data_IF_882574939747
#
_entry.id   IF_882574939747
#
_cell.length_a   1.000
_cell.length_b   1.000
_cell.length_c   1.000
_cell.angle_alpha   90.00
_cell.angle_beta   90.00
_cell.angle_gamma   90.00
#
_symmetry.space_group_name_H-M   'P 1'
#
loop_
_entity.id
_entity.type
_entity.pdbx_description
1 polymer ?
#
# COMPACT_ATOMS: atom_id res chain seq x y z
N UNK A 1 -5.03 4.87 9.55
CA UNK A 1 -3.89 4.08 8.80
C UNK A 1 -2.53 3.23 9.39
N UNK A 2 -2.42 2.17 9.21
CA UNK A 2 -1.74 1.89 10.02
C UNK A 2 -0.42 1.66 10.23
N UNK A 3 0.51 1.63 11.00
CA UNK A 3 2.50 1.79 11.18
C UNK A 3 2.94 0.75 10.98
N UNK A 4 3.87 0.67 10.44
CA UNK A 4 5.44 -0.16 10.91
C UNK A 4 6.57 0.55 11.32
N UNK A 5 6.89 -0.01 12.20
CA UNK A 5 8.53 0.33 12.89
C UNK A 5 9.34 -1.17 13.45
N UNK A 6 10.59 -0.57 13.74
CA UNK A 6 11.02 -1.80 13.97
C UNK A 6 12.90 -1.57 13.81
N UNK A 7 13.38 -1.76 14.68
CA UNK A 7 15.08 -1.83 15.23
C UNK A 7 15.93 -3.26 15.07
N UNK A 8 16.71 -3.61 14.09
CA UNK A 8 17.82 -4.56 13.78
C UNK A 8 19.06 -4.03 14.16
N UNK A 9 19.72 -4.96 15.09
CA UNK A 9 21.28 -5.19 15.54
C UNK A 9 21.68 -5.67 14.73
N UNK A 10 23.19 -5.21 14.49
CA UNK A 10 24.30 -5.76 13.61
C UNK A 10 25.09 -6.52 14.70
N UNK A 11 25.02 -6.15 15.81
CA UNK A 11 25.77 -7.01 17.29
C UNK A 11 24.86 -8.62 17.15
N UNK A 12 25.59 -9.27 17.52
CA UNK A 12 25.61 -11.22 17.81
C UNK A 12 25.09 -10.86 19.15
N UNK A 13 25.58 -10.26 20.29
CA UNK A 13 25.07 -9.84 21.59
C UNK A 13 23.26 -9.35 21.48
N UNK A 14 22.84 -9.27 20.30
CA UNK A 14 21.50 -9.03 20.21
C UNK A 14 21.09 -7.66 19.91
N UNK A 15 19.74 -7.16 20.69
CA UNK A 15 19.43 -5.81 20.70
C UNK A 15 19.73 -5.56 22.23
N UNK A 16 20.26 -4.39 22.66
CA UNK A 16 20.54 -3.76 23.85
C UNK A 16 19.26 -2.99 24.68
N UNK A 17 19.35 -2.40 25.87
CA UNK A 17 17.88 -1.97 26.73
C UNK A 17 17.56 -0.75 25.54
N UNK A 18 18.99 0.22 24.69
CA UNK A 18 18.55 1.55 24.77
C UNK A 18 17.87 1.22 23.37
N UNK A 19 18.38 -0.02 21.98
CA UNK A 19 17.23 -0.51 21.17
C UNK A 19 15.87 -0.74 21.74
N UNK A 20 15.66 -1.32 22.77
CA UNK A 20 14.02 -1.60 22.95
C UNK A 20 13.45 0.17 23.27
N UNK A 21 14.41 0.76 24.15
CA UNK A 21 13.86 1.84 24.28
C UNK A 21 13.46 2.71 23.02
N UNK A 22 14.05 3.02 22.30
CA UNK A 22 14.11 3.28 20.84
C UNK A 22 12.87 3.13 19.92
N UNK A 23 12.76 1.61 20.44
CA UNK A 23 11.47 0.79 19.43
C UNK A 23 10.40 1.16 20.35
N UNK A 24 10.36 1.07 21.53
CA UNK A 24 9.05 1.52 22.11
C UNK A 24 8.74 3.12 22.12
N UNK A 25 9.72 3.70 21.88
CA UNK A 25 9.31 5.23 21.71
C UNK A 25 8.66 5.01 19.82
N UNK A 26 8.81 4.37 19.26
CA UNK A 26 8.46 4.07 18.03
C UNK A 26 7.29 3.73 17.94
N UNK A 27 7.07 2.45 18.78
CA UNK A 27 5.80 2.06 18.83
C UNK A 27 4.31 2.76 19.39
N UNK A 28 5.37 3.79 20.08
CA UNK A 28 4.26 5.05 21.04
C UNK A 28 3.65 5.94 20.07
N UNK A 29 4.72 6.74 19.25
CA UNK A 29 4.17 7.66 18.67
C UNK A 29 3.72 7.25 16.78
N UNK A 30 4.18 5.74 16.58
CA UNK A 30 3.57 5.26 16.08
C UNK A 30 1.49 5.46 16.08
N UNK A 31 0.85 5.33 16.99
CA UNK A 31 -0.05 5.30 17.83
C UNK A 31 -1.00 6.28 17.27
N UNK A 32 -0.34 7.46 16.68
CA UNK A 32 -0.96 8.41 16.23
C UNK A 32 -1.27 7.91 14.37
N UNK A 33 -1.10 7.02 14.10
CA UNK A 33 -1.11 5.92 12.57
C UNK A 33 -2.24 5.26 13.23
N UNK A 34 -2.50 4.21 14.14
CA UNK A 34 -3.22 3.24 14.18
C UNK A 34 -3.32 2.75 15.66
N UNK A 35 -4.48 3.00 16.25
CA UNK A 35 -4.60 2.86 17.79
C UNK A 35 -5.74 1.32 17.96
N UNK A 36 -6.35 0.70 16.67
CA UNK A 36 -7.18 -0.50 16.80
C UNK A 36 -6.67 -1.68 17.13
N UNK A 37 -5.17 -1.90 17.57
CA UNK A 37 -4.27 -2.92 17.92
C UNK A 37 -3.15 -3.12 17.68
N UNK A 38 -2.11 -3.96 17.90
CA UNK A 38 -0.67 -3.69 18.10
C UNK A 38 -0.25 -5.38 18.15
N UNK A 39 0.90 -5.72 17.12
CA UNK A 39 1.49 -6.13 17.50
C UNK A 39 3.03 -6.31 17.55
N UNK A 40 3.80 -7.13 18.03
CA UNK A 40 5.33 -6.84 18.42
C UNK A 40 5.64 -8.57 17.88
N UNK A 41 6.83 -8.86 17.43
CA UNK A 41 7.79 -9.85 16.97
C UNK A 41 9.50 -9.28 17.28
N UNK A 42 9.55 -9.87 18.35
CA UNK A 42 11.52 -10.53 18.35
C UNK A 42 12.02 -11.70 17.17
N UNK A 43 12.84 -11.22 16.85
CA UNK A 43 13.16 -11.70 16.00
C UNK A 43 14.77 -12.50 16.44
N UNK A 44 15.40 -13.84 16.66
CA UNK A 44 16.17 -14.27 17.29
C UNK A 44 16.92 -15.46 16.11
N UNK A 45 18.00 -15.55 15.37
CA UNK A 45 18.71 -16.03 14.62
C UNK A 45 18.77 -17.69 14.72
N UNK A 46 18.63 -17.90 15.96
CA UNK A 46 18.67 -19.18 16.46
C UNK A 46 17.58 -20.23 16.95
N UNK A 47 16.42 -19.53 17.28
CA UNK A 47 14.96 -19.53 17.52
C UNK A 47 14.19 -19.17 16.69
N UNK A 48 14.50 -18.65 15.51
CA UNK A 48 13.47 -17.59 14.54
C UNK A 48 12.76 -16.60 15.25
N UNK A 49 11.35 -16.43 15.23
CA UNK A 49 10.69 -15.53 15.50
C UNK A 49 9.72 -15.93 16.49
N UNK A 50 9.74 -15.10 17.99
CA UNK A 50 8.72 -15.00 18.73
C UNK A 50 8.15 -14.10 18.89
N UNK A 51 6.15 -14.20 18.50
CA UNK A 51 5.13 -13.06 18.67
C UNK A 51 5.08 -12.83 20.11
N UNK A 52 5.61 -11.93 20.51
CA UNK A 52 5.14 -11.13 21.95
C UNK A 52 3.64 -10.85 22.35
N UNK A 53 3.72 -9.62 21.38
CA UNK A 53 2.15 -9.50 21.08
C UNK A 53 1.53 -9.56 19.87
N UNK A 54 0.01 -9.79 19.84
CA UNK A 54 -0.86 -9.83 18.92
C UNK A 54 -2.41 -9.56 19.67
N UNK A 55 -2.95 -8.05 19.27
CA UNK A 55 -3.91 -7.82 20.14
C UNK A 55 -4.45 -7.16 19.59
N UNK A 56 -5.63 -6.54 20.12
CA UNK A 56 -6.74 -5.33 19.68
C UNK A 56 -6.64 -4.04 21.27
N UNK A 57 -5.68 -4.67 22.46
CA UNK A 57 -5.45 -3.44 22.92
C UNK A 57 -4.72 -2.53 22.80
N UNK A 58 -5.16 -1.06 22.88
CA UNK A 58 -4.37 -0.17 22.71
C UNK A 58 -3.10 -0.04 23.10
N UNK A 59 -2.33 0.70 22.01
CA UNK A 59 -0.74 0.30 22.28
C UNK A 59 -0.16 0.81 23.30
N UNK A 60 -0.66 1.93 24.00
CA UNK A 60 0.03 2.39 25.28
C UNK A 60 0.15 1.39 26.37
N UNK A 61 -0.80 0.33 26.14
CA UNK A 61 -0.17 -0.79 27.13
C UNK A 61 1.51 -1.42 27.62
N UNK A 62 1.50 -1.18 25.97
CA UNK A 62 3.14 -1.81 26.37
C UNK A 62 4.46 -1.20 27.11
N UNK A 63 3.88 0.44 27.56
CA UNK A 63 4.16 0.82 28.72
C UNK A 63 4.19 0.24 30.12
N UNK A 64 3.17 -0.74 30.38
CA UNK A 64 3.00 -1.25 31.65
C UNK A 64 4.30 -2.63 31.62
N UNK A 65 4.41 -2.59 33.00
CA UNK A 65 5.31 -3.08 33.89
C UNK A 65 5.83 -4.25 33.14
N UNK A 66 4.71 -5.12 33.07
CA UNK A 66 5.04 -6.84 33.14
C UNK A 66 5.12 -6.93 31.45
N UNK A 67 4.90 -6.37 30.17
CA UNK A 67 5.39 -6.42 29.08
C UNK A 67 7.04 -5.95 29.06
N UNK A 68 7.35 -5.09 29.73
CA UNK A 68 8.59 -4.37 29.34
C UNK A 68 9.35 -5.16 29.69
N UNK A 69 9.30 -5.82 31.16
CA UNK A 69 10.33 -6.65 31.62
C UNK A 69 10.23 -7.71 30.82
N UNK A 70 8.93 -8.75 30.28
CA UNK A 70 9.00 -9.66 29.00
C UNK A 70 9.79 -9.44 27.99
N UNK A 71 9.59 -7.64 26.98
CA UNK A 71 10.30 -7.97 25.84
C UNK A 71 11.78 -7.64 26.94
N UNK A 72 11.92 -7.12 27.71
CA UNK A 72 13.80 -7.16 28.33
C UNK A 72 14.45 -8.65 28.36
N UNK A 73 13.43 -9.85 28.90
CA UNK A 73 13.88 -10.69 28.96
C UNK A 73 14.04 -11.64 27.66
N UNK A 74 13.16 -11.22 26.66
CA UNK A 74 13.43 -12.13 25.24
C UNK A 74 14.30 -11.41 24.76
N UNK A 75 15.43 -10.21 25.02
CA UNK A 75 16.53 -9.54 24.41
C UNK A 75 17.72 -9.90 24.21
N UNK A 76 18.11 -10.69 25.56
CA UNK A 76 19.52 -11.20 25.38
C UNK A 76 20.01 -11.82 24.03
N UNK A 77 19.00 -12.82 23.13
CA UNK A 77 19.56 -13.16 21.74
C UNK A 77 19.17 -12.41 20.59
N UNK A 78 17.70 -11.55 20.96
CA UNK A 78 17.07 -11.06 19.87
C UNK A 78 18.25 -10.36 18.64
N UNK A 79 17.89 -10.26 17.44
CA UNK A 79 18.61 -10.00 16.58
C UNK A 79 17.80 -8.29 15.74
N UNK A 80 16.52 -8.78 15.96
CA UNK A 80 15.64 -7.36 15.81
C UNK A 80 13.90 -7.66 16.76
N UNK A 81 13.88 -6.34 16.96
CA UNK A 81 12.31 -5.90 16.95
C UNK A 81 11.39 -5.34 16.14
N UNK A 82 10.22 -6.20 15.32
CA UNK A 82 9.30 -5.77 14.55
C UNK A 82 8.18 -5.43 15.13
N UNK A 83 7.30 -4.44 14.71
CA UNK A 83 6.47 -3.35 15.33
C UNK A 83 5.38 -3.15 14.48
N UNK A 84 3.78 -3.46 14.42
CA UNK A 84 2.90 -2.81 13.99
C UNK A 84 1.46 -2.40 14.92
N UNK A 85 1.24 -1.14 14.32
CA UNK A 85 0.05 -0.33 15.07
C UNK A 85 -1.24 -0.30 14.06
N UNK A 86 -2.50 -1.17 13.93
CA UNK A 86 -2.89 -1.49 13.37
C UNK A 86 -4.59 0.06 13.21
N UNK A 87 -4.96 0.37 12.35
CA UNK A 87 -6.31 0.82 11.93
C UNK A 87 -6.42 0.20 11.29
N UNK A 88 -7.85 -0.63 11.71
CA UNK A 88 -8.83 -1.34 10.93
C UNK A 88 -9.56 -0.51 10.26
N UNK A 89 -9.07 -1.18 8.81
CA UNK A 89 -9.72 -0.75 7.58
C UNK A 89 -10.30 -2.16 6.56
N UNK A 90 -10.12 -3.39 7.00
CA UNK A 90 -10.70 -4.39 6.35
C UNK A 90 -10.67 -5.12 7.68
N UNK A 91 -11.88 -6.18 7.94
CA UNK A 91 -11.95 -7.11 8.74
C UNK A 91 -12.87 -6.64 10.39
N UNK A 92 -12.70 -7.48 11.20
CA UNK A 92 -13.03 -7.26 12.40
C UNK A 92 -12.16 -6.49 13.41
N UNK A 93 -12.59 -6.35 14.28
CA UNK A 93 -11.92 -5.80 15.80
C UNK A 93 -11.37 -7.18 16.71
N UNK A 94 -10.70 -7.86 16.34
CA UNK A 94 -10.76 -9.31 16.80
C UNK A 94 -8.52 -9.69 17.05
N UNK A 95 -8.29 -10.45 18.00
CA UNK A 95 -7.11 -10.23 17.97
C UNK A 95 -6.45 -11.04 16.89
N UNK A 96 -7.43 -11.93 16.02
CA UNK A 96 -6.59 -12.76 15.23
C UNK A 96 -6.50 -11.81 13.81
N UNK A 97 -6.65 -10.65 13.68
CA UNK A 97 -6.95 -9.98 13.15
C UNK A 97 -5.97 -8.46 13.07
N UNK A 98 -5.27 -8.34 13.95
CA UNK A 98 -3.83 -7.47 14.58
C UNK A 98 -2.73 -8.27 14.18
N UNK A 99 -1.78 -7.53 13.10
CA UNK A 99 -0.36 -8.20 13.32
C UNK A 99 0.66 -8.88 14.69
N UNK A 100 1.30 -9.32 14.07
CA UNK A 100 1.75 -10.26 13.11
C UNK A 100 0.77 -11.57 12.55
N UNK A 101 0.72 -11.61 11.17
CA UNK A 101 0.26 -13.27 10.42
C UNK A 101 1.58 -13.92 10.37
N UNK A 102 1.46 -14.76 11.08
CA UNK A 102 2.52 -16.11 10.63
C UNK A 102 2.34 -16.85 10.14
N UNK A 103 3.38 -17.77 9.12
CA UNK A 103 2.86 -18.88 8.11
C UNK A 103 4.10 -20.14 8.32
N UNK A 104 3.65 -20.99 8.17
CA UNK A 104 4.27 -22.17 8.63
C UNK A 104 5.39 -22.16 9.53
N UNK A 105 5.03 -21.60 10.71
CA UNK A 105 6.01 -21.54 11.46
C UNK A 105 7.27 -20.86 11.43
N UNK A 106 7.37 -20.81 10.38
CA UNK A 106 8.70 -20.06 9.48
C UNK A 106 8.74 -18.64 8.92
N UNK A 107 8.00 -17.60 8.58
CA UNK A 107 7.02 -16.45 8.40
C UNK A 107 6.45 -16.03 9.21
N UNK A 108 6.96 -14.92 9.48
CA UNK A 108 6.18 -13.54 10.05
C UNK A 108 5.99 -12.30 9.35
N UNK A 109 4.63 -11.64 8.91
CA UNK A 109 4.38 -10.88 8.05
C UNK A 109 3.75 -9.72 8.53
N UNK A 110 4.00 -8.12 8.48
CA UNK A 110 3.59 -7.25 8.60
C UNK A 110 3.05 -6.28 7.45
N UNK A 111 1.79 -5.65 7.45
CA UNK A 111 1.39 -4.66 6.05
C UNK A 111 0.26 -3.84 6.99
N UNK A 112 1.43 -2.93 6.12
CA UNK A 112 0.70 -1.73 6.70
C UNK A 112 0.10 -1.07 5.01
N UNK A 113 -1.31 -1.23 4.66
CA UNK A 113 -2.45 -0.91 3.61
C UNK A 113 -3.67 -1.08 3.65
N UNK A 114 -3.94 -1.23 2.29
CA UNK A 114 -5.39 -1.76 2.45
C UNK A 114 -5.44 -2.21 0.71
N UNK A 115 -5.43 -3.73 0.96
CA UNK A 115 -6.02 -4.40 -0.73
C UNK A 115 -7.45 -4.46 -1.01
N UNK A 116 -7.89 -3.41 -1.98
CA UNK A 116 -8.96 -3.87 -2.60
C UNK A 116 -9.40 -5.35 -3.26
N UNK A 117 -8.64 -5.87 -4.00
CA UNK A 117 -8.66 -7.36 -4.39
C UNK A 117 -8.17 -7.94 -3.75
N UNK A 118 -7.80 -8.28 -2.50
CA UNK A 118 -7.61 -9.46 -1.92
C UNK A 118 -7.91 -10.94 -1.59
N UNK A 119 -9.09 -10.68 -2.23
CA UNK A 119 -10.14 -12.01 -2.57
C UNK A 119 -9.03 -13.01 -3.42
N UNK A 120 -8.10 -12.11 -4.46
CA UNK A 120 -7.68 -12.86 -5.05
C UNK A 120 -6.45 -13.65 -4.78
N UNK A 121 -6.08 -13.34 -3.62
CA UNK A 121 -4.97 -14.07 -2.55
C UNK A 121 -5.30 -14.88 -1.89
N UNK A 122 -6.43 -14.76 -1.16
CA UNK A 122 -6.87 -15.80 0.04
C UNK A 122 -8.30 -15.70 -0.08
N UNK A 123 -9.07 -16.36 0.61
CA UNK A 123 -10.70 -16.36 1.26
C UNK A 123 -10.42 -15.98 2.37
N UNK A 124 -9.46 -15.05 2.86
CA UNK A 124 -9.42 -14.49 4.17
C UNK A 124 -10.35 -13.29 4.97
N UNK A 125 -10.25 -12.82 6.33
CA UNK A 125 -11.60 -11.92 6.75
C UNK A 125 -10.37 -10.25 6.95
N UNK A 126 -9.41 -10.61 6.45
CA UNK A 126 -8.85 -9.32 5.67
C UNK A 126 -7.55 -9.34 5.37
N UNK A 127 -7.35 -8.35 4.28
CA UNK A 127 -6.38 -8.29 3.63
C UNK A 127 -5.04 -9.06 3.43
N UNK A 128 -4.55 -8.46 4.80
CA UNK A 128 -3.58 -8.85 5.06
C UNK A 128 -2.49 -10.15 5.16
N UNK A 129 -3.57 -10.56 6.03
CA UNK A 129 -3.62 -12.52 6.07
C UNK A 129 -3.51 -12.82 4.53
N UNK A 130 -4.29 -12.66 3.86
CA UNK A 130 -4.77 -12.93 2.13
C UNK A 130 -3.07 -12.66 1.33
N UNK A 131 -2.86 -11.39 2.04
CA UNK A 131 -1.45 -11.02 0.85
C UNK A 131 -0.28 -11.62 1.15
N UNK A 132 0.10 -11.60 2.72
CA UNK A 132 1.02 -12.38 3.53
C UNK A 132 0.81 -13.85 3.04
N UNK A 133 0.09 -14.23 2.62
CA UNK A 133 -0.22 -15.99 2.52
C UNK A 133 0.75 -15.67 1.18
N UNK A 134 0.25 -15.07 0.15
CA UNK A 134 0.38 -15.47 -1.21
C UNK A 134 1.93 -14.44 -1.47
N UNK A 135 2.72 -13.75 -0.42
CA UNK A 135 3.90 -13.20 -0.73
C UNK A 135 4.97 -14.54 -0.19
N UNK A 136 4.62 -15.00 0.92
CA UNK A 136 5.28 -16.42 2.20
C UNK A 136 5.16 -17.50 1.47
N UNK A 137 4.33 -17.47 0.19
CA UNK A 137 4.39 -18.94 -0.70
C UNK A 137 5.31 -18.82 -1.67
N UNK A 138 5.73 -17.21 -2.07
CA UNK A 138 6.53 -17.38 -2.86
C UNK A 138 8.21 -17.28 -2.67
N UNK A 139 8.99 -18.06 -1.58
CA UNK A 139 9.33 -18.44 -1.01
C UNK A 139 11.32 -17.72 -1.28
N UNK A 140 10.47 -15.99 -1.43
CA UNK A 140 11.77 -15.63 -1.96
C UNK A 140 12.27 -15.02 -3.35
N UNK A 141 11.28 -16.11 -3.86
CA UNK A 141 11.55 -15.87 -5.22
C UNK A 141 11.03 -15.04 -6.21
N UNK A 142 12.01 -14.12 -6.33
CA UNK A 142 11.42 -12.86 -6.81
C UNK A 142 10.68 -12.97 -8.16
N UNK A 143 10.47 -13.63 -9.26
CA UNK A 143 9.69 -13.66 -10.43
C UNK A 143 8.38 -14.21 -9.75
N UNK A 144 8.27 -14.53 -8.61
CA UNK A 144 6.86 -15.13 -8.49
C UNK A 144 6.42 -13.92 -7.54
N UNK A 145 7.12 -13.17 -6.77
CA UNK A 145 7.14 -12.15 -6.07
C UNK A 145 6.45 -11.01 -6.88
N UNK A 146 6.94 -10.88 -8.28
CA UNK A 146 6.46 -9.67 -8.96
C UNK A 146 5.34 -9.87 -9.68
N UNK A 147 4.84 -11.50 -9.76
CA UNK A 147 3.37 -11.93 -10.36
C UNK A 147 2.44 -11.16 -8.75
N UNK A 148 3.08 -11.75 -7.83
CA UNK A 148 2.08 -11.61 -6.65
C UNK A 148 1.85 -9.81 -6.46
N UNK A 149 2.68 -9.40 -6.76
CA UNK A 149 2.92 -7.86 -6.10
C UNK A 149 1.89 -7.06 -7.39
N UNK A 150 2.71 -7.07 -8.70
CA UNK A 150 1.91 -6.82 -9.74
C UNK A 150 0.54 -6.90 -9.41
N UNK A 151 -0.35 -7.72 -9.21
CA UNK A 151 -1.87 -8.34 -9.05
C UNK A 151 -2.08 -7.44 -7.95
N UNK A 152 -1.74 -6.94 -7.16
CA UNK A 152 -2.22 -6.60 -5.67
C UNK A 152 -2.10 -4.86 -6.13
N UNK A 153 -3.45 -4.56 -5.91
CA UNK A 153 -4.31 -3.72 -6.09
C UNK A 153 -4.98 -2.80 -4.79
N UNK A 154 -4.19 -1.39 -4.48
CA UNK A 154 -4.43 -0.78 -3.45
C UNK A 154 -2.86 0.11 -3.18
N UNK A 155 -2.74 0.32 -1.60
CA UNK A 155 -1.67 0.45 -1.05
C UNK A 155 -0.94 -0.47 0.02
N UNK A 156 0.07 -0.36 0.07
CA UNK A 156 0.88 -1.41 0.43
C UNK A 156 2.47 -1.04 0.86
N UNK A 157 2.75 -1.09 2.22
CA UNK A 157 4.01 -1.60 2.65
C UNK A 157 3.87 -3.07 3.26
N UNK A 158 5.22 -3.37 3.01
CA UNK A 158 5.32 -5.02 3.51
C UNK A 158 6.77 -5.23 4.64
N UNK A 159 6.86 -5.86 5.35
CA UNK A 159 7.96 -6.00 6.14
C UNK A 159 7.62 -7.68 6.57
N UNK A 160 7.95 -8.63 6.00
CA UNK A 160 8.57 -9.88 6.76
C UNK A 160 9.65 -10.86 7.20
N UNK A 161 9.90 -11.52 7.80
CA UNK A 161 11.05 -12.35 8.12
C UNK A 161 10.72 -13.80 7.88
N UNK A 162 12.00 -14.07 7.19
CA UNK A 162 11.87 -15.85 6.74
C UNK A 162 12.90 -16.57 7.72
N UNK A 163 13.17 -17.28 8.69
CA UNK A 163 13.19 -17.38 9.71
C UNK A 163 14.48 -18.57 8.80
N UNK A 164 14.25 -19.58 8.06
CA UNK A 164 15.18 -20.25 7.63
C UNK A 164 16.48 -19.70 6.37
N UNK A 165 15.76 -18.66 6.01
CA UNK A 165 16.70 -17.68 5.31
C UNK A 165 17.61 -16.31 6.18
N UNK A 166 17.36 -16.63 8.01
CA UNK A 166 17.56 -15.58 8.59
C UNK A 166 17.80 -14.03 7.90
N UNK A 167 16.46 -13.71 7.46
CA UNK A 167 16.42 -12.64 6.30
C UNK A 167 14.62 -12.03 6.70
N UNK A 168 15.40 -10.74 6.30
CA UNK A 168 14.13 -9.39 7.04
C UNK A 168 14.00 -9.08 5.57
N UNK A 169 12.73 -9.03 4.90
CA UNK A 169 12.28 -8.54 3.86
C UNK A 169 11.40 -6.92 3.63
N UNK A 170 11.96 -6.16 3.19
CA UNK A 170 10.76 -4.81 3.07
C UNK A 170 10.56 -4.33 1.82
N UNK A 171 9.62 -4.34 1.46
CA UNK A 171 9.22 -3.09 -0.02
C UNK A 171 7.59 -2.56 0.23
N UNK A 172 7.40 -1.45 -0.61
CA UNK A 172 6.21 -0.27 -0.88
C UNK A 172 5.93 -0.26 -2.07
N UNK A 173 5.07 0.26 -2.35
CA UNK A 173 4.15 1.18 -3.29
C UNK A 173 4.42 2.41 -2.96
N UNK A 174 3.84 3.20 -3.72
CA UNK A 174 3.76 5.14 -3.93
C UNK A 174 2.63 5.43 -2.69
N UNK A 175 2.11 4.24 -2.54
CA UNK A 175 0.63 5.08 -1.63
C UNK A 175 0.98 5.09 -0.14
N UNK A 176 2.19 3.92 0.26
CA UNK A 176 2.68 4.04 1.62
C UNK A 176 4.07 3.97 2.01
N UNK A 177 4.34 5.39 3.13
CA UNK A 177 5.93 5.25 3.23
C UNK A 177 6.24 4.31 3.90
N UNK A 178 7.59 4.32 3.81
CA UNK A 178 8.82 3.58 4.61
C UNK A 178 10.04 3.84 5.00
N UNK A 179 10.74 3.78 5.83
CA UNK A 179 11.81 4.69 5.43
C UNK A 179 13.02 4.14 6.46
N UNK A 180 14.08 3.51 6.12
CA UNK A 180 15.51 3.52 6.71
C UNK A 180 15.64 4.79 7.55
N UNK A 181 16.63 4.47 8.86
CA UNK A 181 17.14 5.31 9.48
C UNK A 181 18.47 4.18 9.95
N UNK A 182 20.09 4.87 9.96
CA UNK A 182 21.35 4.18 9.95
C UNK A 182 21.56 5.02 10.79
N UNK A 183 21.75 3.90 12.32
CA UNK A 183 22.18 4.90 13.64
C UNK A 183 23.71 4.61 13.32
N UNK A 184 24.31 5.70 14.16
CA UNK A 184 25.87 5.86 14.39
C UNK A 184 26.07 4.85 14.98
N UNK A 185 26.02 3.75 15.76
CA UNK A 185 25.86 2.52 16.66
C UNK A 185 26.06 1.46 15.20
N UNK A 186 25.71 1.76 13.95
CA UNK A 186 25.42 0.46 13.15
C UNK A 186 24.26 -0.48 13.01
N UNK A 187 23.24 -0.06 14.00
CA UNK A 187 21.90 -0.53 14.15
C UNK A 187 20.93 -0.23 12.88
N UNK A 188 19.94 -0.07 12.42
CA UNK A 188 19.16 0.01 11.11
C UNK A 188 17.89 0.16 11.93
N UNK A 189 16.85 1.13 12.02
CA UNK A 189 15.69 1.16 12.28
C UNK A 189 15.11 1.24 11.19
N UNK A 190 13.60 0.99 11.00
CA UNK A 190 12.40 1.38 9.81
C UNK A 190 11.72 1.62 10.48
N UNK A 191 10.65 2.89 9.90
CA UNK A 191 9.72 3.48 10.59
C UNK A 191 8.63 4.19 9.22
N UNK A 192 7.42 3.73 8.95
CA UNK A 192 6.71 4.12 8.13
C UNK A 192 6.93 5.89 7.72
N UNK A 193 6.96 6.67 8.94
CA UNK A 193 7.45 8.00 9.29
C UNK A 193 8.93 8.43 9.64
N UNK A 194 9.59 8.94 8.59
CA UNK A 194 10.80 9.33 9.46
C UNK A 194 11.25 9.71 10.48
N UNK A 195 10.22 10.88 10.88
CA UNK A 195 10.17 11.49 12.12
C UNK A 195 10.33 10.72 13.44
N UNK A 196 9.12 9.56 13.18
CA UNK A 196 9.45 8.87 14.83
C UNK A 196 10.60 8.22 15.42
N UNK A 197 11.67 7.86 14.14
CA UNK A 197 12.74 7.02 14.37
C UNK A 197 13.33 8.41 14.46
N UNK A 198 13.51 9.44 14.33
CA UNK A 198 14.64 10.67 14.80
C UNK A 198 13.97 10.96 16.01
N UNK A 199 12.71 10.79 16.57
CA UNK A 199 12.39 11.17 18.05
C UNK A 199 12.77 10.14 19.39
N UNK A 200 12.44 8.97 18.36
CA UNK A 200 13.29 7.81 19.12
C UNK A 200 14.57 7.98 19.59
N UNK A 201 15.51 7.90 18.41
CA UNK A 201 17.34 8.02 18.66
C UNK A 201 17.27 9.19 19.78
N UNK A 202 17.00 10.40 19.64
CA UNK A 202 17.33 11.46 20.22
C UNK A 202 16.92 11.04 21.65
N UNK A 203 15.62 10.83 21.89
CA UNK A 203 15.19 10.66 23.54
C UNK A 203 16.24 9.48 23.96
N UNK A 204 17.21 8.66 23.38
CA UNK A 204 17.75 7.60 24.24
C UNK A 204 19.39 7.82 23.50
N UNK A 205 19.52 9.48 23.36
CA UNK A 205 20.82 10.02 23.08
C UNK A 205 21.81 8.67 22.22
N UNK A 206 20.93 8.24 20.84
CA UNK A 206 21.36 7.94 19.97
C UNK A 206 21.62 9.26 18.50
N UNK A 207 22.36 8.71 17.60
CA UNK A 207 21.92 9.58 16.57
C UNK A 207 21.88 9.05 15.26
N UNK A 208 21.18 9.21 14.24
CA UNK A 208 20.55 9.23 13.43
C UNK A 208 21.71 9.55 11.98
N UNK A 209 22.39 8.52 11.39
CA UNK A 209 23.75 8.92 10.56
C UNK A 209 22.79 9.73 9.56
N UNK A 210 21.93 8.63 9.06
CA UNK A 210 21.27 8.94 7.34
C UNK A 210 20.20 8.57 7.83
N UNK A 211 18.97 8.81 6.97
CA UNK A 211 17.73 8.30 6.98
C UNK A 211 17.43 8.12 5.63
N UNK A 212 16.74 7.33 4.95
CA UNK A 212 16.64 7.20 3.32
C UNK A 212 14.84 6.43 3.22
N UNK A 213 13.95 7.05 2.32
CA UNK A 213 13.06 6.34 2.01
C UNK A 213 12.61 4.98 1.10
N UNK A 214 12.60 4.48 1.66
CA UNK A 214 12.56 3.10 0.76
C UNK A 214 11.93 3.28 -0.76
N UNK A 215 12.58 3.03 -2.09
CA UNK A 215 12.43 3.29 -3.52
C UNK A 215 10.90 2.43 -3.41
N UNK A 216 10.11 2.96 -4.52
CA UNK A 216 8.73 1.99 -4.65
C UNK A 216 8.94 0.91 -5.64
N UNK A 217 8.58 -0.50 -5.75
CA UNK A 217 8.90 -1.57 -6.20
C UNK A 217 10.18 -1.67 -6.15
N UNK A 218 10.97 -1.64 -5.08
CA UNK A 218 12.11 -2.27 -4.81
C UNK A 218 11.45 -3.45 -3.54
N UNK A 219 12.49 -4.64 -3.15
CA UNK A 219 12.19 -5.39 -2.67
C UNK A 219 13.95 -5.68 -1.67
N UNK A 220 13.81 -5.20 -0.68
CA UNK A 220 15.42 -4.41 0.34
C UNK A 220 15.34 -5.78 0.88
N UNK A 221 16.38 -6.70 1.22
CA UNK A 221 16.62 -7.80 2.07
C UNK A 221 17.68 -7.86 3.12
N UNK A 222 17.39 -8.26 4.22
CA UNK A 222 18.67 -8.02 5.12
C UNK A 222 19.04 -9.10 5.73
N UNK A 223 20.31 -9.49 5.72
CA UNK A 223 20.62 -11.07 6.24
C UNK A 223 21.17 -10.87 7.53
N UNK A 224 20.35 -11.64 8.17
CA UNK A 224 20.90 -11.27 10.23
C UNK A 224 21.67 -12.52 10.29
N UNK A 225 22.13 -13.04 9.30
CA UNK A 225 23.21 -14.66 9.83
C UNK A 225 24.74 -13.99 10.00
N UNK A 226 24.83 -13.05 9.20
CA UNK A 226 26.27 -12.20 9.49
C UNK A 226 26.17 -11.40 10.45
N UNK A 227 27.53 -11.72 11.33
CA UNK A 227 27.75 -10.43 12.56
C UNK A 227 28.79 -9.71 12.32
N UNK A 228 28.11 -8.42 12.76
CA UNK A 228 28.67 -6.92 12.34
C UNK A 228 28.49 -6.42 11.63
N UNK A 229 27.73 -6.88 10.75
CA UNK A 229 27.48 -5.76 8.87
C UNK A 229 26.51 -6.51 9.05
N UNK A 230 25.19 -5.20 8.69
CA UNK A 230 24.01 -5.33 7.92
C UNK A 230 24.32 -4.99 6.01
N UNK A 231 24.02 -5.99 5.70
CA UNK A 231 24.32 -6.20 4.40
C UNK A 231 22.64 -5.73 3.89
N UNK A 232 22.59 -4.55 3.00
CA UNK A 232 20.83 -4.87 2.55
C UNK A 232 21.17 -4.67 1.09
N UNK A 233 20.55 -5.76 0.65
CA UNK A 233 20.40 -6.17 -0.78
C UNK A 233 18.97 -5.39 -1.44
N UNK A 234 19.19 -4.64 -2.72
CA UNK A 234 17.95 -4.34 -3.45
C UNK A 234 17.73 -5.28 -4.50
N UNK A 235 16.42 -5.19 -4.77
CA UNK A 235 16.38 -5.98 -6.04
C UNK A 235 15.05 -5.27 -6.91
N UNK A 236 14.99 -5.09 -8.08
CA UNK A 236 14.32 -4.21 -8.20
C UNK A 236 12.96 -5.15 -8.49
N UNK A 237 11.78 -5.01 -7.84
CA UNK A 237 10.16 -5.51 -8.17
C UNK A 237 9.96 -5.21 -9.57
N UNK A 238 9.49 -6.22 -10.84
CA UNK A 238 8.79 -5.48 -12.01
C UNK A 238 7.52 -4.96 -12.25
N UNK A 239 7.24 -4.03 -12.18
CA UNK A 239 5.38 -3.84 -11.84
C UNK A 239 5.17 -4.66 -13.25
N UNK A 240 4.64 -6.26 -13.59
CA UNK A 240 3.93 -5.88 -14.48
C UNK A 240 2.81 -5.65 -15.01
N UNK A 241 2.94 -4.40 -15.74
CA UNK A 241 1.63 -4.11 -15.99
C UNK A 241 1.08 -5.06 -16.78
N UNK A 242 -0.03 -5.77 -16.10
CA UNK A 242 -0.92 -6.41 -17.01
C UNK A 242 -1.20 -5.80 -17.71
N UNK A 243 -1.07 -6.11 -19.36
CA UNK A 243 -2.42 -5.69 -19.81
C UNK A 243 -3.60 -5.26 -19.17
N UNK A 244 -4.39 -4.56 -19.00
CA UNK A 244 -5.32 -4.05 -18.35
C UNK A 244 -6.47 -5.14 -19.04
N UNK A 245 -6.73 -5.74 -19.09
CA UNK A 245 -7.87 -6.61 -19.66
C UNK A 245 -8.67 -5.82 -18.79
N UNK A 246 -9.76 -4.77 -19.57
CA UNK A 246 -10.29 -4.56 -18.84
C UNK A 246 -11.92 -4.83 -19.26
N UNK A 247 -12.32 -5.99 -18.16
CA UNK A 247 -13.32 -6.54 -18.03
C UNK A 247 -14.34 -5.64 -17.99
N UNK A 248 -14.67 -5.54 -19.25
CA UNK A 248 -16.06 -4.33 -19.10
C UNK A 248 -17.07 -5.55 -19.54
N UNK A 249 -17.56 -5.87 -17.93
CA UNK A 249 -18.57 -6.73 -17.67
C UNK A 249 -19.75 -6.08 -18.89
N UNK A 250 -19.96 -7.00 -19.63
CA UNK A 250 -20.85 -6.59 -20.94
C UNK A 250 -20.57 -6.09 -22.21
N UNK A 251 -19.74 -6.47 -22.66
CA UNK A 251 -19.28 -5.87 -24.00
C UNK A 251 -20.77 -6.05 -25.25
N UNK A 252 -21.47 -5.65 -24.68
CA UNK A 252 -23.00 -6.13 -25.37
C UNK A 252 -23.92 -4.44 -25.59
N UNK A 253 -22.93 -3.24 -25.01
CA UNK A 253 -24.01 -2.18 -25.63
C UNK A 253 -23.15 -1.40 -26.81
N UNK A 254 -23.89 -1.35 -27.77
CA UNK A 254 -23.78 -0.64 -29.12
C UNK A 254 -23.69 0.73 -28.33
N UNK A 255 -22.86 1.26 -28.43
CA UNK A 255 -22.64 2.94 -28.09
C UNK A 255 -23.65 3.29 -28.97
N UNK A 256 -24.79 4.23 -29.33
CA UNK A 256 -25.64 4.70 -29.66
C UNK A 256 -24.79 6.04 -30.14
N UNK A 257 -24.47 5.79 -31.21
CA UNK A 257 -23.31 7.55 -32.34
C UNK A 257 -24.22 8.72 -31.70
N UNK A 258 -23.55 9.23 -31.30
CA UNK A 258 -23.96 10.86 -30.94
C UNK A 258 -22.42 11.65 -31.25
N UNK A 259 -22.41 11.97 -32.48
CA UNK A 259 -21.33 12.57 -32.71
C UNK A 259 -20.28 12.32 -33.71
N UNK A 260 -19.78 12.48 -34.87
CA UNK A 260 -18.41 12.50 -35.88
C UNK A 260 -17.20 12.02 -34.77
N UNK A 261 -17.10 10.78 -34.77
CA UNK A 261 -16.15 10.48 -33.93
C UNK A 261 -14.49 10.21 -34.90
N UNK A 262 -13.95 11.41 -34.99
CA UNK A 262 -13.27 11.74 -36.49
C UNK A 262 -11.92 10.40 -35.91
N UNK A 263 -11.65 9.38 -36.77
CA UNK A 263 -10.81 8.35 -37.21
C UNK A 263 -9.72 8.96 -37.42
N UNK A 264 -8.63 8.91 -36.00
CA UNK A 264 -7.29 9.13 -35.55
C UNK A 264 -6.21 8.29 -36.82
N UNK A 265 -5.28 9.04 -37.25
CA UNK A 265 -3.82 8.62 -37.52
C UNK A 265 -3.14 7.53 -36.80
N UNK A 266 -2.75 6.89 -36.79
CA UNK A 266 -1.28 6.31 -35.90
C UNK A 266 -0.16 7.34 -35.78
N UNK A 267 -0.14 8.65 -36.48
CA UNK A 267 0.41 9.51 -36.38
C UNK A 267 0.08 10.46 -35.33
N UNK A 268 -1.10 11.01 -35.71
CA UNK A 268 -1.91 11.73 -34.90
C UNK A 268 -2.13 11.19 -33.31
N UNK A 269 -2.47 10.12 -33.06
CA UNK A 269 -2.01 9.29 -32.37
C UNK A 269 -1.49 9.28 -31.41
N UNK A 270 -0.04 8.83 -31.83
CA UNK A 270 1.19 9.26 -31.27
C UNK A 270 1.32 10.63 -30.74
N UNK A 271 1.18 11.62 -31.17
CA UNK A 271 1.64 13.12 -30.87
C UNK A 271 0.47 13.32 -29.73
N UNK A 272 -0.50 13.08 -29.90
CA UNK A 272 -1.86 13.26 -28.60
C UNK A 272 -1.15 12.75 -27.42
N UNK A 273 -0.94 11.31 -27.46
CA UNK A 273 -0.55 10.74 -26.69
C UNK A 273 0.84 11.03 -25.74
N UNK A 274 1.77 11.94 -26.91
CA UNK A 274 2.93 11.93 -25.93
C UNK A 274 2.35 14.06 -25.38
N UNK A 275 1.75 14.35 -26.07
CA UNK A 275 0.97 15.81 -25.23
C UNK A 275 0.64 15.17 -23.98
N UNK A 276 -0.21 14.69 -23.68
CA UNK A 276 -0.97 14.17 -22.82
C UNK A 276 -0.18 13.67 -21.51
N UNK A 277 1.26 12.63 -22.18
CA UNK A 277 2.59 12.33 -20.67
C UNK A 277 2.47 13.80 -20.58
N UNK A 278 3.22 15.06 -21.34
CA UNK A 278 4.04 15.55 -21.21
C UNK A 278 3.54 16.70 -20.06
N UNK A 279 2.00 16.94 -19.89
CA UNK A 279 0.84 18.10 -19.53
C UNK A 279 0.72 17.34 -18.09
N UNK A 280 0.69 15.87 -18.48
CA UNK A 280 0.51 15.18 -16.65
C UNK A 280 -0.92 14.94 -16.57
N UNK A 281 -2.00 16.75 -16.73
CA UNK A 281 -3.36 16.86 -16.14
C UNK A 281 -4.21 17.12 -17.48
N UNK A 282 -5.08 16.28 -17.32
CA UNK A 282 -6.36 16.21 -18.43
C UNK A 282 -7.97 16.34 -17.82
N UNK A 283 -8.03 16.71 -18.75
CA UNK A 283 -9.65 17.25 -18.33
C UNK A 283 -10.22 17.21 -20.25
N UNK A 284 -12.04 16.66 -19.53
CA UNK A 284 -12.89 16.16 -20.36
C UNK A 284 -14.43 16.47 -20.26
N UNK A 285 -15.01 16.28 -20.93
CA UNK A 285 -16.68 16.83 -20.48
C UNK A 285 -17.06 15.22 -20.25
N UNK A 286 -17.86 15.36 -19.37
CA UNK A 286 -18.63 13.56 -18.83
C UNK A 286 -19.74 13.34 -19.65
N UNK A 287 -19.70 12.27 -20.49
CA UNK A 287 -20.94 11.95 -21.19
C UNK A 287 -21.45 10.65 -20.92
N UNK A 288 -20.70 9.36 -19.74
CA UNK A 288 -21.57 8.96 -19.33
C UNK A 288 -20.73 7.83 -17.99
N UNK A 289 -21.26 7.07 -17.22
CA UNK A 289 -21.11 7.16 -15.75
C UNK A 289 -21.31 5.40 -15.88
N UNK A 290 -20.18 4.88 -14.75
CA UNK A 290 -20.68 3.17 -14.42
C UNK A 290 -19.83 3.01 -12.79
N UNK A 291 -21.17 2.69 -12.06
CA UNK A 291 -20.73 2.36 -10.41
C UNK A 291 -19.88 1.09 -10.53
N UNK A 292 -18.71 1.21 -9.72
CA UNK A 292 -17.59 0.23 -10.17
C UNK A 292 -18.36 -1.45 -9.18
N UNK A 293 -19.32 -1.26 -8.49
CA UNK A 293 -20.25 -2.07 -7.61
C UNK A 293 -21.25 -2.61 -8.36
N UNK A 294 -21.22 -3.73 -8.82
CA UNK A 294 -22.67 -4.33 -9.90
C UNK A 294 -23.54 -4.55 -9.07
N UNK A 295 -23.63 -4.49 -7.55
CA UNK A 295 -24.61 -4.79 -6.81
C UNK A 295 -25.40 -3.57 -6.18
N UNK A 296 -24.88 -2.56 -6.90
CA UNK A 296 -25.73 -1.10 -6.53
C UNK A 296 -26.77 -0.58 -7.09
N UNK A 297 -27.19 -1.64 -8.04
CA UNK A 297 -28.23 -1.38 -8.69
C UNK A 297 -29.65 -1.60 -7.87
N UNK A 298 -29.03 -2.61 -6.93
CA UNK A 298 -30.20 -3.45 -6.06
C UNK A 298 -30.06 -2.77 -4.84
N UNK A 299 -29.42 -2.25 -4.69
CA UNK A 299 -28.76 -1.24 -2.92
C UNK A 299 -29.71 0.10 -2.97
N UNK A 300 -29.76 0.85 -4.18
CA UNK A 300 -29.54 2.34 -4.58
C UNK A 300 -31.30 2.80 -3.92
N UNK A 301 -32.35 2.09 -3.78
CA UNK A 301 -33.13 2.42 -3.66
C UNK A 301 -33.63 2.50 -1.65
N UNK A 302 -32.33 1.66 -1.45
CA UNK A 302 -32.44 1.84 0.12
C UNK A 302 -31.71 2.55 0.96
N UNK A 303 -30.58 3.15 -0.07
CA UNK A 303 -29.30 3.68 0.85
C UNK A 303 -28.86 4.83 -0.01
N UNK A 304 -30.10 5.88 -0.02
CA UNK A 304 -29.79 7.00 -1.30
C UNK A 304 -28.64 8.31 -0.62
N UNK A 305 -27.75 7.88 0.81
CA UNK A 305 -26.67 8.63 1.39
C UNK A 305 -25.39 7.53 1.31
N UNK A 306 -25.28 7.16 0.61
CA UNK A 306 -24.03 6.13 0.04
C UNK A 306 -23.35 6.46 -0.52
N UNK A 307 -21.67 6.76 -0.58
CA UNK A 307 -20.86 6.81 -1.58
C UNK A 307 -20.48 5.88 -2.43
N UNK A 308 -19.96 5.86 -3.56
CA UNK A 308 -19.10 5.10 -3.97
C UNK A 308 -18.63 5.36 -5.02
N UNK A 309 -17.39 4.80 -5.55
CA UNK A 309 -16.20 4.96 -6.84
C UNK A 309 -16.95 4.21 -8.14
N UNK A 310 -16.76 5.64 -9.06
CA UNK A 310 -18.12 5.51 -10.12
C UNK A 310 -16.59 5.57 -11.44
N UNK A 311 -16.66 4.95 -12.35
CA UNK A 311 -15.81 5.05 -13.60
C UNK A 311 -16.46 6.30 -14.37
N UNK A 312 -16.36 6.81 -14.40
CA UNK A 312 -16.14 8.26 -15.61
C UNK A 312 -16.02 8.45 -16.75
N UNK A 313 -16.74 8.23 -17.89
CA UNK A 313 -16.49 8.31 -19.41
C UNK A 313 -16.57 9.91 -19.91
N UNK A 314 -15.58 10.24 -20.56
CA UNK A 314 -15.86 11.39 -21.77
C UNK A 314 -15.08 11.96 -22.56
N UNK A 315 -15.40 13.36 -23.51
CA UNK A 315 -15.04 13.35 -24.42
C UNK A 315 -13.95 14.62 -24.21
N UNK A 316 -13.35 15.24 -25.10
CA UNK A 316 -12.64 16.47 -24.75
C UNK A 316 -12.70 17.32 -25.96
N UNK A 317 -13.32 18.86 -26.32
CA UNK A 317 -13.23 19.05 -27.68
C UNK A 317 -12.23 19.51 -28.22
N UNK A 318 -10.91 19.38 -27.53
CA UNK A 318 -9.30 19.90 -27.95
C UNK A 318 -8.70 18.74 -28.77
N UNK A 319 -9.57 17.32 -28.77
CA UNK A 319 -8.98 16.02 -28.96
C UNK A 319 -10.26 15.32 -29.37
N UNK A 320 -10.61 15.39 -30.34
CA UNK A 320 -11.59 14.79 -31.17
C UNK A 320 -11.00 13.87 -31.72
N UNK A 321 -11.71 12.50 -30.97
CA UNK A 321 -11.49 11.17 -31.27
C UNK A 321 -10.90 10.23 -30.32
N UNK A 322 -10.61 11.31 -29.36
CA UNK A 322 -10.08 10.79 -27.82
C UNK A 322 -11.15 10.02 -26.98
N UNK A 323 -10.86 8.99 -26.12
CA UNK A 323 -12.21 9.02 -25.38
C UNK A 323 -11.17 8.86 -23.76
N UNK A 324 -11.84 9.43 -23.16
CA UNK A 324 -11.22 9.57 -21.40
C UNK A 324 -12.22 9.06 -20.77
N UNK A 325 -11.45 8.41 -19.53
CA UNK A 325 -12.36 7.49 -18.48
C UNK A 325 -11.50 7.82 -17.43
N UNK A 326 -11.87 7.70 -16.08
CA UNK A 326 -11.44 7.75 -14.51
C UNK A 326 -12.00 7.38 -13.80
N UNK A 327 -11.61 7.61 -12.58
CA UNK A 327 -12.46 6.64 -11.22
C UNK A 327 -12.41 8.31 -10.42
N UNK A 328 -14.15 8.53 -10.54
CA UNK A 328 -14.60 9.33 -9.39
C UNK A 328 -15.04 8.65 -8.00
N UNK A 329 -13.56 9.09 -6.97
CA UNK A 329 -14.18 8.05 -5.89
C UNK A 329 -14.98 9.06 -4.47
N UNK A 330 -15.20 7.88 -3.67
CA UNK A 330 -16.41 8.63 -2.76
C UNK A 330 -17.16 9.63 -3.02
N UNK A 331 -18.37 9.15 -4.70
CA UNK A 331 -19.53 10.37 -4.85
C UNK A 331 -20.28 9.71 -4.91
N UNK A 332 -21.27 10.76 -4.49
CA UNK A 332 -22.91 10.07 -4.41
C UNK A 332 -23.67 10.14 -6.09
N UNK A 333 -24.47 9.19 -5.70
CA UNK A 333 -25.46 8.98 -7.19
C UNK A 333 -26.01 10.27 -7.48
N UNK A 334 -26.47 11.58 -6.95
CA UNK A 334 -27.29 12.43 -7.09
C UNK A 334 -25.80 13.50 -7.72
N UNK A 335 -24.77 13.54 -7.65
CA UNK A 335 -23.89 14.12 -7.84
C UNK A 335 -23.21 13.65 -9.26
N UNK A 336 -23.09 13.04 -9.58
CA UNK A 336 -22.82 12.08 -10.89
C UNK A 336 -24.00 11.74 -11.73
N UNK A 337 -25.36 12.08 -11.56
CA UNK A 337 -26.55 12.44 -12.16
C UNK A 337 -26.24 13.71 -12.53
N UNK A 338 -25.83 14.43 -11.84
CA UNK A 338 -25.89 16.38 -11.96
C UNK A 338 -24.53 16.45 -12.99
N UNK A 339 -23.67 15.37 -13.31
CA UNK A 339 -22.27 15.77 -14.15
C UNK A 339 -23.15 15.16 -14.89
N UNK A 340 -23.48 14.10 -15.41
CA UNK A 340 -24.26 13.38 -16.44
C UNK A 340 -25.34 14.32 -17.14
N UNK A 341 -26.15 14.88 -16.15
CA UNK A 341 -26.97 15.86 -16.85
C UNK A 341 -26.81 17.11 -17.71
N UNK A 342 -25.41 17.75 -16.80
CA UNK A 342 -25.15 19.06 -17.02
C UNK A 342 -24.00 19.49 -17.67
N UNK A 343 -23.71 17.98 -18.60
CA UNK A 343 -22.34 17.79 -19.34
C UNK A 343 -20.93 18.22 -18.28
N UNK A 344 -20.84 17.58 -16.73
CA UNK A 344 -19.81 18.27 -16.04
C UNK A 344 -18.37 17.94 -16.81
N UNK A 345 -17.55 18.75 -16.05
CA UNK A 345 -16.09 18.79 -16.97
C UNK A 345 -15.60 18.34 -15.57
N UNK A 346 -14.46 17.20 -16.14
CA UNK A 346 -13.79 16.75 -14.93
C UNK A 346 -12.10 16.77 -15.28
N UNK A 347 -11.00 16.81 -14.18
CA UNK A 347 -9.98 16.51 -14.69
C UNK A 347 -9.30 15.82 -14.14
N UNK A 348 -8.21 14.63 -14.34
CA UNK A 348 -7.76 13.87 -13.73
C UNK A 348 -6.10 14.13 -14.11
N UNK A 349 -5.06 13.18 -13.53
CA UNK A 349 -3.75 12.86 -14.26
C UNK A 349 -4.20 11.79 -14.86
N UNK A 350 -3.64 12.03 -15.67
CA UNK A 350 -2.54 10.74 -16.87
C UNK A 350 -1.94 9.51 -16.24
N UNK A 351 -2.73 8.70 -16.64
CA UNK A 351 -1.90 7.86 -16.23
C UNK A 351 -1.53 6.47 -17.50
N UNK A 352 -2.10 6.25 -18.25
CA UNK A 352 -2.11 5.33 -19.38
C UNK A 352 -2.79 6.11 -20.76
N UNK A 353 -2.85 5.36 -21.92
CA UNK A 353 -3.45 5.78 -22.98
C UNK A 353 -3.12 3.83 -24.61
N UNK A 354 -4.11 3.89 -25.27
CA UNK A 354 -3.98 2.76 -25.66
C UNK A 354 -4.45 3.41 -27.00
N UNK A 355 -3.90 3.61 -28.38
CA UNK A 355 -4.59 3.48 -29.71
C UNK A 355 -5.08 2.14 -30.19
N UNK A 356 -6.44 1.92 -30.61
CA UNK A 356 -7.08 0.89 -30.94
C UNK A 356 -7.80 1.22 -32.09
N UNK A 357 -8.06 0.84 -33.16
CA UNK A 357 -8.47 0.90 -34.75
C UNK A 357 -9.15 2.52 -34.95
N UNK A 358 -8.20 3.69 -34.91
CA UNK A 358 -8.18 4.88 -34.96
C UNK A 358 -8.83 5.57 -33.71
N UNK A 359 -9.04 5.17 -32.81
CA UNK A 359 -9.62 5.64 -31.48
C UNK A 359 -8.29 5.90 -30.30
N UNK A 360 -7.92 6.78 -29.55
CA UNK A 360 -7.30 6.77 -28.36
C UNK A 360 -8.35 6.75 -27.10
N UNK A 361 -8.19 6.04 -26.82
CA UNK A 361 -8.58 5.78 -25.05
C UNK A 361 -7.27 6.12 -24.27
N UNK A 362 -7.92 7.42 -23.31
CA UNK A 362 -7.06 7.99 -21.71
C UNK A 362 -7.77 7.40 -20.56
N UNK A 363 -6.71 6.98 -19.94
CA UNK A 363 -6.99 6.48 -18.29
C UNK A 363 -6.28 7.13 -17.38
N UNK A 364 -7.11 7.60 -16.53
CA UNK A 364 -6.94 8.32 -15.28
C UNK A 364 -7.18 7.64 -14.64
N UNK A 365 -5.98 7.60 -13.04
CA UNK A 365 -6.46 6.96 -11.84
C UNK A 365 -7.42 7.60 -10.60
N UNK A 366 -7.85 8.45 -10.83
CA UNK A 366 -8.32 9.39 -10.03
C UNK A 366 -8.94 10.80 -10.82
N UNK A 367 -9.92 11.02 -10.82
CA UNK A 367 -10.74 12.20 -11.40
C UNK A 367 -11.19 12.92 -10.48
N UNK A 368 -11.27 14.66 -11.02
CA UNK A 368 -11.82 15.37 -9.95
C UNK A 368 -13.00 16.10 -10.41
N UNK A 369 -14.20 16.25 -9.97
CA UNK A 369 -14.81 17.54 -10.41
C UNK A 369 -14.28 18.91 -10.16
N UNK A 370 -14.59 19.79 -11.02
CA UNK A 370 -14.36 21.10 -11.04
C UNK A 370 -15.31 22.32 -10.29
N UNK A 371 -16.22 21.74 -9.96
CA UNK A 371 -17.58 22.93 -9.66
C UNK A 371 -17.32 22.61 -8.03
N UNK A 372 -16.22 21.82 -7.46
CA UNK A 372 -15.88 21.63 -5.78
C UNK A 372 -15.76 22.92 -5.18
N UNK A 373 -15.13 23.47 -6.14
CA UNK A 373 -13.88 24.84 -5.57
C UNK A 373 -14.23 26.27 -5.86
N UNK A 374 -15.91 26.57 -5.72
CA UNK A 374 -15.91 27.80 -5.85
C UNK A 374 -17.32 27.97 -4.40
N UNK A 375 -16.76 27.88 -2.79
CA UNK A 375 -17.04 28.33 -2.10
C UNK A 375 -16.36 28.97 -1.19
#
# INVERSE_FOLDING_TARGET
MCGLVGIISKWNSGVFSRDVDMFKNMMFLDTLRGDDGTGVCIVNTEQGATVLKKSTDYPAYQYEKAYIDELKLSISEGKALLGHNRKATVGSHKDENAHPFVYEDRYVFFHNGTLTNHKQFGNTEVDSEAFGSAITACEGDIEKLNEVFSKAQGAWACVWYDSLKHTIYLTRNKERPLNFLFLENGNIMYASETWMGQVAATRNAEKVKESKGLEEWVLYSIDLSTAGVLNIKEEKLTKKVAPVQVIIPGSHRKHTNTGDTKILSKADARQIISEHVRVGWVGFYVTDVQCQDASVSKIDEAFPQTAYDWIIFGTSPDYPGVLYSGILKDAYKYEVNKLISEKGYVHGYYTDAEYTKGKVDVWMDEVYNTVSYVC
#
